data_IF_560694161776
#
_entry.id   IF_560694161776
#
_cell.length_a   1.000
_cell.length_b   1.000
_cell.length_c   1.000
_cell.angle_alpha   90.00
_cell.angle_beta   90.00
_cell.angle_gamma   90.00
#
_symmetry.space_group_name_H-M   'P 1'
#
loop_
_entity.id
_entity.type
_entity.pdbx_description
1 polymer ?
#
# COMPACT_ATOMS: atom_id res chain seq x y z
N UNK A 1 4.03 -73.78 1.09
CA UNK A 1 3.38 -73.62 1.96
C UNK A 1 3.78 -71.72 1.89
N UNK A 2 3.92 -70.74 1.85
CA UNK A 2 4.49 -69.34 2.03
C UNK A 2 3.99 -68.34 1.10
N UNK A 3 3.53 -67.23 1.70
CA UNK A 3 2.88 -65.91 0.70
C UNK A 3 3.89 -65.15 0.39
N UNK A 4 3.58 -64.42 -0.72
CA UNK A 4 4.50 -62.70 -1.00
C UNK A 4 5.38 -62.85 -1.98
N UNK A 5 5.02 -61.82 -2.76
CA UNK A 5 4.08 -60.63 -2.96
C UNK A 5 4.10 -60.06 -4.33
N UNK A 6 3.05 -59.49 -4.92
CA UNK A 6 2.54 -58.87 -5.64
C UNK A 6 3.29 -57.27 -5.78
N UNK A 7 4.37 -57.12 -6.78
CA UNK A 7 5.31 -55.89 -7.03
C UNK A 7 4.39 -55.10 -8.13
N UNK A 8 3.16 -54.04 -7.25
CA UNK A 8 2.54 -53.34 -8.25
C UNK A 8 3.66 -52.32 -8.87
N UNK A 9 3.86 -52.23 -9.93
CA UNK A 9 4.47 -50.81 -10.87
C UNK A 9 3.87 -49.69 -10.97
N UNK A 10 3.71 -48.85 -9.77
CA UNK A 10 2.94 -47.02 -10.25
C UNK A 10 3.95 -46.77 -10.35
N UNK A 11 3.72 -46.08 -11.99
CA UNK A 11 4.08 -45.07 -12.76
C UNK A 11 4.51 -43.47 -12.25
N UNK A 12 5.03 -43.47 -11.70
CA UNK A 12 5.08 -41.15 -11.16
C UNK A 12 5.37 -40.53 -12.80
N UNK A 13 4.22 -40.20 -12.80
CA UNK A 13 4.58 -39.18 -14.11
C UNK A 13 4.98 -38.25 -13.25
N UNK A 14 6.19 -37.53 -13.87
CA UNK A 14 6.70 -36.70 -13.10
C UNK A 14 5.98 -34.98 -14.07
N UNK A 15 5.06 -34.44 -13.51
CA UNK A 15 4.77 -33.10 -14.11
C UNK A 15 5.66 -32.35 -14.27
N UNK A 16 5.97 -32.07 -15.32
CA UNK A 16 7.23 -30.57 -15.69
C UNK A 16 6.23 -29.46 -15.56
N UNK A 17 6.67 -28.54 -14.00
CA UNK A 17 6.52 -27.44 -13.87
C UNK A 17 7.23 -26.53 -14.59
N UNK A 18 6.38 -25.85 -16.05
CA UNK A 18 6.94 -25.24 -16.35
C UNK A 18 7.24 -23.53 -15.37
N UNK A 19 8.37 -23.88 -14.84
CA UNK A 19 8.53 -22.09 -14.24
C UNK A 19 9.23 -21.47 -15.62
N UNK A 20 7.84 -20.41 -15.63
CA UNK A 20 8.44 -18.77 -16.85
C UNK A 20 9.21 -18.55 -15.76
N UNK A 21 10.73 -18.34 -16.91
CA UNK A 21 11.68 -18.02 -16.00
C UNK A 21 11.43 -16.56 -16.20
N UNK A 22 11.20 -15.62 -14.90
CA UNK A 22 11.65 -14.05 -14.92
C UNK A 22 12.55 -13.82 -15.69
N UNK A 23 13.00 -13.54 -16.60
CA UNK A 23 14.32 -13.18 -16.88
C UNK A 23 15.05 -12.32 -15.69
N UNK A 24 16.46 -12.04 -15.08
CA UNK A 24 16.97 -11.20 -14.58
C UNK A 24 17.03 -10.08 -14.76
N UNK A 25 16.27 -8.90 -14.24
CA UNK A 25 16.66 -7.37 -14.41
C UNK A 25 17.74 -6.71 -14.89
N UNK A 26 18.17 -6.73 -15.94
CA UNK A 26 19.34 -6.69 -16.60
C UNK A 26 19.43 -5.14 -16.37
N UNK A 27 20.47 -4.82 -16.00
CA UNK A 27 20.93 -3.38 -15.18
C UNK A 27 21.22 -2.44 -16.87
N UNK A 28 20.31 -1.05 -16.95
CA UNK A 28 20.35 -0.60 -18.10
C UNK A 28 21.42 -0.50 -18.67
N UNK A 29 22.50 -0.79 -20.08
CA UNK A 29 23.03 -0.37 -20.47
C UNK A 29 23.39 0.97 -21.22
N UNK A 30 21.80 1.18 -21.51
CA UNK A 30 21.89 2.55 -22.17
C UNK A 30 20.03 2.99 -21.39
N UNK A 31 20.12 4.65 -21.53
CA UNK A 31 18.56 4.45 -20.96
C UNK A 31 18.58 6.29 -20.43
N UNK A 32 17.30 6.00 -20.23
CA UNK A 32 17.77 7.81 -18.81
C UNK A 32 16.98 7.52 -17.75
N UNK A 33 17.42 7.75 -16.42
CA UNK A 33 16.77 8.67 -15.23
C UNK A 33 16.94 9.61 -14.98
N UNK A 34 15.90 10.37 -13.99
CA UNK A 34 15.86 11.45 -13.55
C UNK A 34 15.04 11.60 -12.36
N UNK A 35 15.44 13.06 -11.63
CA UNK A 35 14.67 13.57 -10.86
C UNK A 35 14.40 14.85 -11.00
N UNK A 36 13.32 15.77 -10.40
CA UNK A 36 12.90 16.35 -10.06
C UNK A 36 13.75 17.43 -9.46
N UNK A 37 13.48 18.81 -9.98
CA UNK A 37 14.93 20.10 -10.20
C UNK A 37 13.91 21.51 -9.15
N UNK A 38 12.75 21.49 -9.42
CA UNK A 38 11.77 23.03 -8.63
C UNK A 38 10.33 22.58 -8.17
N UNK A 39 9.73 21.16 -7.88
CA UNK A 39 8.14 21.82 -7.97
C UNK A 39 7.55 20.35 -7.39
N UNK A 40 7.50 20.60 -5.54
CA UNK A 40 7.30 19.77 -5.05
C UNK A 40 5.72 19.49 -5.10
N UNK A 41 4.75 18.14 -4.84
CA UNK A 41 3.33 18.50 -4.73
C UNK A 41 2.79 17.67 -3.67
N UNK A 42 2.20 17.65 -2.95
CA UNK A 42 1.42 16.31 -1.85
C UNK A 42 0.56 15.88 -2.73
N UNK A 43 0.13 14.38 -2.44
CA UNK A 43 -0.74 13.89 -2.53
C UNK A 43 -1.51 13.20 -1.17
N UNK A 44 -3.10 13.50 -1.25
CA UNK A 44 -3.25 13.02 -0.02
C UNK A 44 -4.88 11.54 -1.16
N UNK A 45 -3.96 10.62 -1.19
CA UNK A 45 -4.85 9.07 -1.46
C UNK A 45 -6.67 9.35 -1.70
N UNK A 46 -7.26 9.51 0.37
CA UNK A 46 -7.88 9.77 0.46
C UNK A 46 -9.07 11.30 0.17
N UNK A 47 -8.40 12.36 -0.39
CA UNK A 47 -8.99 13.35 -1.11
C UNK A 47 -9.54 12.64 -2.34
N UNK A 48 -11.03 13.20 -2.61
CA UNK A 48 -12.10 12.74 -3.36
C UNK A 48 -11.39 13.24 -4.92
N UNK A 49 -10.96 14.38 -4.86
CA UNK A 49 -10.45 14.68 -6.02
C UNK A 49 -9.05 13.93 -6.83
N UNK A 50 -8.13 13.73 -6.15
CA UNK A 50 -7.19 13.07 -6.26
C UNK A 50 -5.95 13.97 -6.07
N UNK A 51 -4.90 14.09 -6.77
CA UNK A 51 -4.00 15.25 -7.26
C UNK A 51 -4.16 15.66 -8.32
N UNK A 52 -4.41 17.14 -8.39
CA UNK A 52 -4.76 18.27 -9.39
C UNK A 52 -3.56 18.20 -10.27
N UNK A 53 -3.89 18.22 -11.43
CA UNK A 53 -3.30 18.20 -12.77
C UNK A 53 -1.96 19.46 -12.45
N UNK A 54 -1.08 19.35 -11.95
CA UNK A 54 0.10 20.14 -11.72
C UNK A 54 1.51 19.66 -12.88
N UNK A 55 2.19 20.61 -12.81
CA UNK A 55 3.16 20.89 -14.20
C UNK A 55 4.73 20.38 -13.12
N UNK A 56 5.47 19.51 -13.42
CA UNK A 56 6.78 19.14 -12.75
C UNK A 56 7.53 18.98 -13.49
N UNK A 57 9.22 19.82 -13.62
CA UNK A 57 10.20 19.34 -14.29
C UNK A 57 10.95 18.41 -13.65
N UNK A 58 11.31 17.28 -14.46
CA UNK A 58 12.22 16.59 -14.05
C UNK A 58 13.64 16.88 -14.63
N UNK A 59 15.18 16.69 -14.34
CA UNK A 59 16.45 16.20 -14.97
C UNK A 59 16.86 15.23 -14.89
N UNK A 60 16.77 14.70 -16.88
CA UNK A 60 16.90 13.59 -16.96
C UNK A 60 18.66 13.22 -17.67
N UNK A 61 19.16 12.69 -16.87
CA UNK A 61 20.23 11.67 -17.20
C UNK A 61 20.35 10.69 -17.92
N UNK A 62 21.53 10.79 -19.41
CA UNK A 62 21.29 9.55 -19.72
C UNK A 62 22.23 8.20 -19.04
N UNK A 63 21.93 7.43 -19.06
CA UNK A 63 22.49 6.14 -19.10
C UNK A 63 23.63 5.91 -20.01
N UNK A 64 24.92 5.89 -20.00
CA UNK A 64 25.74 5.05 -20.55
C UNK A 64 26.50 3.64 -20.42
N UNK A 65 26.37 3.38 -21.92
CA UNK A 65 27.29 2.02 -21.82
C UNK A 65 28.56 1.79 -21.03
N UNK A 66 28.60 0.71 -20.24
CA UNK A 66 29.95 0.49 -18.66
C UNK A 66 31.11 0.33 -20.15
N UNK A 67 32.27 0.80 -19.50
CA UNK A 67 33.24 0.30 -20.34
C UNK A 67 34.02 1.64 -21.36
N UNK A 68 33.19 2.55 -21.59
CA UNK A 68 33.12 3.81 -22.36
C UNK A 68 33.42 3.01 -24.32
N UNK A 69 31.96 2.18 -24.27
CA UNK A 69 31.96 1.58 -25.37
C UNK A 69 30.78 2.57 -26.29
N UNK A 70 30.68 3.34 -26.33
CA UNK A 70 29.93 4.24 -26.76
C UNK A 70 29.20 5.04 -25.91
N UNK A 71 28.32 5.98 -26.58
CA UNK A 71 27.23 7.09 -25.73
C UNK A 71 25.79 7.00 -26.20
N UNK A 72 24.67 6.96 -25.27
CA UNK A 72 23.74 6.56 -25.63
C UNK A 72 22.96 8.04 -26.22
N UNK A 73 22.43 7.54 -27.70
CA UNK A 73 22.00 8.51 -28.69
C UNK A 73 20.61 8.70 -28.75
N UNK A 74 19.45 7.50 -28.62
CA UNK A 74 18.57 7.27 -28.32
C UNK A 74 17.84 6.79 -27.57
N UNK A 75 16.49 7.32 -26.81
CA UNK A 75 16.14 6.41 -25.89
C UNK A 75 14.58 6.74 -26.40
N UNK A 76 13.95 5.72 -25.96
CA UNK A 76 12.27 5.77 -26.33
C UNK A 76 11.68 4.93 -25.23
N UNK A 77 11.08 5.69 -24.66
CA UNK A 77 10.44 5.05 -22.87
C UNK A 77 9.00 5.51 -22.40
N UNK A 78 8.46 4.76 -22.27
CA UNK A 78 7.49 5.11 -21.52
C UNK A 78 6.94 4.23 -19.91
N UNK A 79 6.49 4.55 -18.99
CA UNK A 79 6.03 4.48 -17.74
C UNK A 79 5.05 3.77 -18.03
N UNK A 80 5.49 2.88 -16.92
CA UNK A 80 3.84 1.57 -16.40
C UNK A 80 3.70 1.39 -15.31
N UNK A 81 2.60 1.36 -15.24
CA UNK A 81 2.06 1.18 -13.15
C UNK A 81 2.26 -0.64 -13.39
N UNK A 82 2.82 -0.91 -11.74
CA UNK A 82 3.50 -1.90 -11.92
C UNK A 82 2.33 -3.19 -11.21
N UNK A 83 1.06 -2.83 -10.93
CA UNK A 83 0.25 -3.20 -10.66
C UNK A 83 -1.18 -1.83 -10.62
N UNK A 84 -2.71 -2.78 -10.53
CA UNK A 84 -3.51 -1.87 -10.57
C UNK A 84 -3.37 -0.54 -10.00
N UNK A 85 -2.45 -0.36 -8.80
CA UNK A 85 -2.84 0.64 -7.75
C UNK A 85 -2.54 2.13 -7.88
N UNK A 86 -1.75 2.28 -9.36
CA UNK A 86 -1.58 3.09 -10.05
C UNK A 86 -2.24 3.76 -11.38
N UNK A 87 -3.26 2.92 -11.72
CA UNK A 87 -4.35 2.91 -12.63
C UNK A 87 -4.98 4.71 -12.95
N UNK A 88 -5.22 4.90 -13.68
CA UNK A 88 -5.73 6.31 -14.19
C UNK A 88 -4.91 7.06 -14.04
N UNK A 89 -3.64 7.19 -13.81
CA UNK A 89 -2.25 8.09 -13.77
C UNK A 89 -2.03 8.71 -15.07
N UNK A 90 -1.68 10.08 -15.09
CA UNK A 90 -1.69 10.51 -16.07
C UNK A 90 -0.25 11.07 -16.74
N UNK A 91 0.83 10.87 -16.96
CA UNK A 91 2.19 12.01 -17.02
C UNK A 91 1.90 12.10 -18.58
N UNK A 92 2.09 13.32 -18.58
CA UNK A 92 2.12 14.35 -20.54
C UNK A 92 3.09 14.57 -20.30
N UNK A 93 4.33 14.47 -21.01
CA UNK A 93 5.78 15.92 -21.29
C UNK A 93 5.15 16.76 -22.47
N UNK A 94 5.16 17.71 -21.37
CA UNK A 94 4.99 19.13 -22.73
C UNK A 94 6.18 19.61 -23.29
N UNK A 95 7.36 19.57 -22.54
CA UNK A 95 8.56 20.17 -23.81
C UNK A 95 9.55 19.53 -23.06
N UNK A 96 10.40 18.95 -23.75
CA UNK A 96 11.91 18.78 -23.58
C UNK A 96 12.75 19.95 -24.11
N UNK A 97 13.80 20.34 -23.48
CA UNK A 97 14.73 20.91 -23.26
C UNK A 97 16.24 20.78 -23.30
N UNK A 98 17.66 21.20 -23.53
CA UNK A 98 18.66 20.36 -23.64
C UNK A 98 18.79 20.02 -25.18
N UNK A 99 20.78 19.44 -25.26
CA UNK A 99 20.85 19.41 -26.82
C UNK A 99 20.17 17.88 -27.00
N UNK A 100 19.30 17.89 -27.15
CA UNK A 100 18.27 16.92 -27.63
C UNK A 100 17.21 17.31 -28.41
N UNK A 101 16.89 16.14 -29.63
CA UNK A 101 15.61 16.34 -30.18
C UNK A 101 14.28 15.28 -29.70
N UNK A 102 13.22 16.03 -29.28
CA UNK A 102 12.72 15.19 -28.57
C UNK A 102 10.92 14.81 -29.59
N UNK A 103 10.26 13.43 -29.33
CA UNK A 103 8.95 14.01 -30.24
C UNK A 103 8.50 12.86 -29.25
N UNK A 104 6.78 12.85 -29.46
CA UNK A 104 5.29 12.25 -28.25
C UNK A 104 5.48 12.87 -27.49
N UNK A 105 5.88 14.69 -27.03
CA UNK A 105 5.33 15.66 -26.42
C UNK A 105 3.49 15.54 -26.47
N UNK A 106 3.01 16.08 -25.41
CA UNK A 106 1.59 16.11 -25.51
C UNK A 106 1.07 14.94 -25.37
N UNK A 107 1.66 14.02 -25.34
CA UNK A 107 1.16 12.06 -24.91
C UNK A 107 0.49 11.68 -23.88
N UNK A 108 -0.04 11.20 -22.88
CA UNK A 108 -0.27 10.13 -21.69
C UNK A 108 1.16 9.51 -22.67
N UNK A 109 2.20 9.45 -21.66
CA UNK A 109 3.25 8.48 -21.60
C UNK A 109 3.01 7.14 -20.32
N UNK A 110 2.16 7.60 -19.31
CA UNK A 110 2.28 6.48 -18.48
C UNK A 110 0.76 4.90 -18.94
N UNK A 111 1.16 4.28 -18.53
CA UNK A 111 0.49 3.15 -18.98
C UNK A 111 -0.48 2.16 -17.84
N UNK A 112 -1.66 2.04 -17.59
CA UNK A 112 -1.86 1.28 -16.79
C UNK A 112 -1.47 -0.28 -16.66
N UNK A 113 -1.46 -0.59 -15.28
CA UNK A 113 -1.27 -2.33 -15.74
C UNK A 113 -1.84 -3.05 -16.40
N UNK A 114 -3.00 -3.46 -16.62
CA UNK A 114 -3.25 -4.27 -17.69
C UNK A 114 -3.88 -3.46 -19.25
N UNK A 115 -3.30 -2.47 -19.43
CA UNK A 115 -3.50 -1.81 -20.62
C UNK A 115 -2.47 -2.35 -21.34
N UNK A 116 -2.64 -2.54 -22.84
CA UNK A 116 -1.60 -2.73 -23.57
C UNK A 116 -0.62 -2.34 -24.11
N UNK A 117 0.47 -2.21 -23.86
CA UNK A 117 1.83 -1.43 -23.87
C UNK A 117 2.33 -1.12 -25.27
N UNK A 118 2.45 -0.05 -25.45
CA UNK A 118 3.00 1.01 -27.14
C UNK A 118 4.24 0.22 -27.15
N UNK A 119 4.17 -0.40 -28.26
CA UNK A 119 5.45 -1.09 -28.95
C UNK A 119 6.76 0.12 -29.27
N UNK A 120 7.33 -0.24 -28.55
CA UNK A 120 8.84 0.86 -28.56
C UNK A 120 10.06 -0.10 -29.26
N UNK A 121 11.00 0.71 -30.40
CA UNK A 121 11.51 0.47 -30.43
C UNK A 121 13.14 1.09 -30.89
N UNK A 122 14.35 0.56 -30.68
CA UNK A 122 15.66 1.52 -30.70
C UNK A 122 15.61 2.48 -31.85
N UNK A 123 15.22 2.06 -33.01
CA UNK A 123 15.03 2.79 -34.43
C UNK A 123 13.49 2.75 -35.18
N UNK A 124 12.99 1.67 -35.38
CA UNK A 124 11.78 1.47 -36.23
C UNK A 124 10.54 2.01 -35.94
N UNK A 125 10.35 2.25 -34.75
CA UNK A 125 8.55 2.71 -34.58
C UNK A 125 9.50 4.60 -33.84
N UNK A 126 7.94 5.10 -34.19
CA UNK A 126 7.88 6.76 -34.04
C UNK A 126 6.42 7.17 -33.10
N UNK A 127 6.68 7.64 -32.24
CA UNK A 127 5.92 8.23 -31.40
C UNK A 127 4.71 8.75 -31.96
N UNK A 128 3.19 7.83 -31.39
CA UNK A 128 1.53 8.22 -32.15
C UNK A 128 0.43 7.75 -31.34
N UNK A 129 0.03 8.04 -31.94
CA UNK A 129 -1.79 7.68 -30.87
C UNK A 129 -1.37 6.10 -30.98
N UNK A 130 -1.45 5.50 -31.01
CA UNK A 130 -1.33 3.44 -31.00
C UNK A 130 0.05 3.72 -29.96
N UNK A 131 1.23 4.36 -30.66
CA UNK A 131 2.35 4.31 -29.09
C UNK A 131 2.81 5.14 -28.80
N UNK A 132 2.13 5.65 -27.88
CA UNK A 132 2.33 7.00 -26.70
C UNK A 132 3.21 6.65 -25.75
N UNK A 133 4.58 7.14 -26.41
CA UNK A 133 5.76 6.99 -25.57
C UNK A 133 6.41 8.51 -25.62
N UNK A 134 7.51 8.25 -25.18
CA UNK A 134 8.45 9.66 -25.46
C UNK A 134 9.93 9.25 -25.93
N UNK A 135 10.20 10.24 -27.47
CA UNK A 135 11.05 9.86 -27.56
C UNK A 135 11.99 11.00 -27.56
N UNK A 136 13.78 10.79 -27.07
CA UNK A 136 14.50 11.34 -26.99
C UNK A 136 15.74 11.07 -27.77
N UNK A 137 16.51 11.93 -28.33
CA UNK A 137 17.75 12.02 -29.39
C UNK A 137 18.72 12.94 -29.11
N UNK A 138 19.73 12.22 -28.35
CA UNK A 138 20.70 13.17 -27.89
C UNK A 138 21.85 13.48 -29.17
N UNK A 139 21.90 14.71 -29.36
CA UNK A 139 22.44 15.67 -30.37
C UNK A 139 24.22 15.57 -29.89
N UNK A 140 24.61 14.98 -29.25
CA UNK A 140 26.21 14.93 -28.35
C UNK A 140 26.46 14.18 -28.27
N UNK A 141 28.23 14.04 -27.91
CA UNK A 141 28.44 12.68 -27.17
C UNK A 141 29.46 13.09 -26.12
N UNK A 142 29.69 14.42 -25.80
CA UNK A 142 30.14 14.69 -24.38
C UNK A 142 29.53 14.73 -23.27
N UNK A 143 29.86 14.97 -21.99
CA UNK A 143 29.15 14.63 -20.87
C UNK A 143 28.21 16.19 -20.66
N UNK A 144 28.56 17.27 -21.42
CA UNK A 144 27.33 18.38 -21.56
C UNK A 144 25.84 18.30 -21.79
N UNK A 145 26.47 17.33 -22.90
CA UNK A 145 24.73 16.46 -23.65
C UNK A 145 24.10 15.62 -22.78
N UNK A 146 24.69 14.89 -21.70
CA UNK A 146 24.01 14.15 -20.51
C UNK A 146 22.66 13.97 -20.18
N UNK A 147 22.71 15.42 -19.73
CA UNK A 147 21.49 15.76 -19.10
C UNK A 147 20.35 17.04 -20.07
N UNK A 148 19.11 16.60 -19.75
CA UNK A 148 18.13 17.17 -20.87
C UNK A 148 16.89 17.35 -19.58
N UNK A 149 16.17 18.71 -19.76
CA UNK A 149 15.18 18.68 -18.70
C UNK A 149 13.64 18.93 -19.27
N UNK A 150 12.64 17.68 -19.20
CA UNK A 150 11.48 17.52 -19.51
C UNK A 150 10.60 17.92 -18.46
N UNK A 151 9.41 18.55 -18.85
CA UNK A 151 8.17 19.25 -18.47
C UNK A 151 7.06 18.43 -18.49
N UNK A 152 6.69 17.87 -17.34
CA UNK A 152 5.29 17.01 -17.63
C UNK A 152 4.43 17.64 -16.58
N UNK A 153 3.55 17.29 -17.44
CA UNK A 153 1.55 17.40 -16.81
C UNK A 153 1.53 16.16 -15.86
N UNK A 154 1.35 16.01 -14.38
CA UNK A 154 1.01 15.21 -13.72
C UNK A 154 -0.66 15.20 -13.10
N UNK A 155 -1.23 13.50 -13.25
CA UNK A 155 -2.11 14.46 -12.31
C UNK A 155 -2.64 12.68 -11.63
N UNK A 156 -2.92 12.50 -10.47
CA UNK A 156 -3.01 10.90 -9.72
C UNK A 156 -4.54 11.07 -9.80
N UNK A 157 -5.05 9.64 -9.71
CA UNK A 157 -6.52 9.55 -9.63
C UNK A 157 -6.78 9.71 -7.85
N UNK A 158 -8.21 9.65 -7.67
CA UNK A 158 -8.96 9.40 -6.42
C UNK A 158 -8.47 8.21 -5.81
N UNK A 159 -7.86 7.77 -4.69
CA UNK A 159 -7.60 6.35 -3.82
C UNK A 159 -6.76 5.72 -5.17
N UNK A 160 -6.19 6.25 -5.69
CA UNK A 160 -4.74 5.18 -6.02
C UNK A 160 -4.03 4.86 -4.61
N UNK A 161 -3.24 3.55 -4.59
CA UNK A 161 -2.94 2.70 -3.73
C UNK A 161 -1.55 3.13 -3.80
N UNK A 162 -0.99 3.87 -4.01
CA UNK A 162 0.04 4.58 -3.55
C UNK A 162 0.90 4.32 -2.00
N UNK A 163 1.99 3.91 -1.77
CA UNK A 163 2.88 3.86 -0.11
C UNK A 163 2.87 5.05 -0.13
N UNK A 164 2.78 5.20 1.49
CA UNK A 164 3.23 7.01 1.80
C UNK A 164 5.12 6.71 1.38
N UNK A 165 5.12 7.96 1.06
CA UNK A 165 6.67 8.22 0.28
C UNK A 165 6.98 10.00 0.44
N UNK A 166 8.47 10.38 -0.18
CA UNK A 166 8.83 11.66 -0.36
C UNK A 166 8.48 11.99 -1.15
N UNK A 167 9.07 10.65 -2.41
CA UNK A 167 9.11 10.80 -3.76
C UNK A 167 8.33 9.60 -4.05
N UNK A 168 7.78 10.14 -5.51
CA UNK A 168 6.84 9.02 -6.10
C UNK A 168 7.90 8.48 -7.55
N UNK A 169 8.62 7.24 -7.34
CA UNK A 169 9.33 6.76 -8.21
C UNK A 169 7.88 6.02 -9.31
N UNK A 170 8.60 6.07 -10.55
CA UNK A 170 7.76 5.44 -11.94
C UNK A 170 8.82 4.62 -12.52
N UNK A 171 8.18 3.19 -12.50
CA UNK A 171 9.03 2.03 -13.83
C UNK A 171 9.30 2.77 -15.00
N UNK A 172 10.42 2.69 -15.72
CA UNK A 172 10.48 3.05 -17.36
C UNK A 172 10.94 1.58 -17.97
N UNK A 173 10.03 1.39 -19.06
CA UNK A 173 9.93 0.95 -20.01
C UNK A 173 11.16 1.49 -21.34
N UNK A 174 12.15 1.17 -21.62
CA UNK A 174 12.44 1.28 -22.68
C UNK A 174 13.40 0.61 -24.03
N UNK A 175 13.64 1.26 -25.06
CA UNK A 175 14.10 1.20 -26.41
C UNK A 175 15.12 1.88 -26.43
N UNK A 176 16.80 1.55 -26.65
CA UNK A 176 17.53 3.02 -26.31
C UNK A 176 18.81 2.47 -27.27
N UNK A 177 19.19 2.91 -27.98
CA UNK A 177 20.72 3.32 -28.99
C UNK A 177 21.79 4.06 -28.27
N UNK A 178 23.01 3.10 -28.30
CA UNK A 178 23.77 3.64 -28.19
C UNK A 178 25.00 3.61 -29.32
N UNK A 179 25.58 4.71 -29.21
CA UNK A 179 26.61 4.96 -30.86
C UNK A 179 28.12 5.02 -30.46
N UNK A 180 29.09 5.12 -30.98
CA UNK A 180 30.27 5.19 -30.44
C UNK A 180 31.34 4.11 -30.29
N UNK A 181 32.87 4.73 -29.71
CA UNK A 181 33.13 3.36 -28.74
C UNK A 181 33.31 2.32 -29.21
N UNK A 182 34.18 1.13 -29.04
CA UNK A 182 34.97 0.47 -29.45
C UNK A 182 34.35 -1.07 -30.65
N UNK A 183 32.74 -0.70 -30.18
CA UNK A 183 31.82 -1.79 -30.63
C UNK A 183 30.70 -1.26 -31.61
N UNK A 184 30.98 -0.23 -31.96
CA UNK A 184 29.96 0.41 -33.18
C UNK A 184 28.74 0.95 -32.44
N UNK A 185 27.35 0.39 -32.92
CA UNK A 185 26.03 0.33 -32.45
C UNK A 185 25.65 -0.46 -31.52
N UNK A 186 25.22 0.17 -30.20
CA UNK A 186 24.64 -0.36 -28.91
C UNK A 186 22.83 -0.41 -28.95
N UNK A 187 22.38 -1.40 -29.03
CA UNK A 187 20.91 -1.13 -28.86
C UNK A 187 20.24 -2.50 -27.65
N UNK A 188 19.37 -1.84 -26.84
CA UNK A 188 18.58 -2.24 -25.81
C UNK A 188 17.43 -2.29 -25.49
N UNK A 189 16.32 -3.21 -25.00
CA UNK A 189 15.25 -3.09 -24.69
C UNK A 189 15.35 -3.86 -23.53
N UNK A 190 14.35 -2.86 -22.23
CA UNK A 190 14.39 -3.40 -21.12
C UNK A 190 13.33 -2.81 -19.89
N UNK A 191 13.51 -2.69 -18.87
CA UNK A 191 13.04 -2.02 -17.57
C UNK A 191 13.59 -1.54 -16.39
N UNK A 192 13.88 -0.51 -16.69
CA UNK A 192 14.52 0.50 -14.91
C UNK A 192 13.57 0.40 -13.97
N UNK A 193 14.10 0.14 -12.69
CA UNK A 193 12.58 0.23 -11.83
C UNK A 193 12.76 1.45 -11.23
N UNK A 194 12.00 2.24 -10.82
CA UNK A 194 12.34 3.42 -10.24
C UNK A 194 12.95 4.21 -10.77
N UNK A 195 13.15 4.44 -12.22
CA UNK A 195 14.34 5.56 -12.85
C UNK A 195 14.04 6.96 -12.88
N UNK A 196 12.46 7.28 -12.87
CA UNK A 196 11.97 8.69 -12.65
C UNK A 196 11.23 8.31 -11.82
N UNK A 197 12.03 9.82 -11.11
CA UNK A 197 11.25 9.97 -9.22
C UNK A 197 10.86 11.33 -9.56
N UNK A 198 9.31 11.06 -9.21
CA UNK A 198 8.47 12.42 -9.07
C UNK A 198 8.59 13.09 -7.68
N UNK A 199 8.86 14.59 -7.41
CA UNK A 199 8.83 14.89 -6.06
C UNK A 199 7.64 15.26 -5.87
N UNK A 200 6.52 13.90 -5.53
CA UNK A 200 5.24 14.10 -5.25
C UNK A 200 5.29 13.46 -4.11
N UNK A 201 5.17 14.10 -2.77
CA UNK A 201 4.44 13.08 -1.61
C UNK A 201 3.74 12.75 -1.78
N UNK A 202 3.35 11.54 -0.94
CA UNK A 202 2.10 10.55 -0.71
C UNK A 202 2.12 11.13 0.67
N UNK A 203 1.31 11.59 0.76
CA UNK A 203 1.06 11.39 2.84
C UNK A 203 0.41 10.13 3.39
N UNK A 204 1.30 9.91 4.77
CA UNK A 204 0.80 9.24 5.05
C UNK A 204 -0.47 9.65 6.00
N UNK A 205 -1.61 9.07 5.40
CA UNK A 205 -2.77 9.51 5.68
C UNK A 205 -4.09 8.32 6.12
N UNK A 206 -5.01 8.32 6.66
CA UNK A 206 -5.92 6.97 6.87
C UNK A 206 -7.57 7.40 6.94
N UNK A 207 -8.54 6.52 6.94
CA UNK A 207 -9.64 6.39 6.93
C UNK A 207 -10.14 5.11 8.06
N UNK A 208 -10.66 5.46 8.94
CA UNK A 208 -11.14 4.49 9.81
C UNK A 208 -12.56 4.56 10.43
N UNK A 209 -13.31 3.50 10.70
CA UNK A 209 -14.76 3.39 10.70
C UNK A 209 -15.54 2.14 11.64
N UNK A 210 -15.90 2.29 12.53
CA UNK A 210 -16.38 1.11 13.11
C UNK A 210 -17.47 0.62 12.20
N UNK A 211 -17.52 -0.76 11.79
CA UNK A 211 -18.69 -1.45 10.97
C UNK A 211 -19.32 -2.77 11.38
N UNK A 212 -20.66 -2.72 11.81
CA UNK A 212 -21.24 -3.40 12.70
C UNK A 212 -22.17 -3.13 13.75
N UNK A 213 -22.92 -3.54 14.71
CA UNK A 213 -23.90 -3.04 15.37
C UNK A 213 -23.11 -2.81 16.88
N UNK A 214 -23.71 -2.11 17.91
CA UNK A 214 -23.16 -2.08 19.34
C UNK A 214 -23.33 -3.63 19.95
N UNK A 215 -22.06 -3.72 20.80
CA UNK A 215 -21.47 -4.96 21.71
C UNK A 215 -22.41 -4.93 22.31
N UNK A 216 -23.77 -5.71 22.38
CA UNK A 216 -24.91 -6.31 23.49
C UNK A 216 -24.91 -7.33 23.38
N UNK A 217 -25.13 -7.36 25.36
CA UNK A 217 -25.18 -8.97 25.73
C UNK A 217 -26.45 -9.18 25.62
N UNK A 218 -27.53 -8.57 25.10
CA UNK A 218 -28.99 -8.58 25.86
C UNK A 218 -29.74 -8.80 27.23
N UNK A 219 -31.14 -9.34 27.23
CA UNK A 219 -30.91 -9.40 28.57
C UNK A 219 -29.76 -10.10 29.73
N UNK A 220 -29.25 -9.85 30.70
CA UNK A 220 -28.20 -10.43 31.86
C UNK A 220 -28.60 -10.62 33.01
N UNK A 221 -29.61 -9.89 33.62
CA UNK A 221 -30.07 -10.02 34.64
C UNK A 221 -30.52 -11.14 35.16
N UNK A 222 -30.68 -12.16 34.97
CA UNK A 222 -31.22 -13.46 35.68
C UNK A 222 -30.07 -14.41 35.60
N UNK A 223 -29.11 -13.49 34.72
CA UNK A 223 -27.54 -14.79 34.27
C UNK A 223 -26.52 -14.64 35.58
N UNK A 224 -26.63 -15.82 36.09
CA UNK A 224 -25.78 -16.49 37.27
C UNK A 224 -24.34 -16.74 36.66
N UNK A 225 -22.80 -16.27 36.58
CA UNK A 225 -21.67 -16.54 36.33
C UNK A 225 -21.16 -16.85 37.35
N UNK A 226 -20.56 -18.15 37.37
CA UNK A 226 -19.66 -18.71 38.59
C UNK A 226 -17.99 -17.96 37.63
N UNK A 227 -17.49 -17.73 39.16
CA UNK A 227 -15.99 -17.26 38.67
C UNK A 227 -15.33 -18.29 37.76
N UNK A 228 -14.91 -17.61 36.30
CA UNK A 228 -14.09 -18.57 35.37
C UNK A 228 -15.16 -19.02 34.29
N UNK A 229 -16.27 -18.88 34.75
CA UNK A 229 -17.60 -19.23 33.40
C UNK A 229 -17.80 -18.39 32.13
N UNK A 230 -17.87 -18.65 31.11
CA UNK A 230 -17.79 -17.91 29.98
C UNK A 230 -19.37 -17.47 29.63
N UNK A 231 -19.60 -16.18 29.61
CA UNK A 231 -21.00 -16.06 29.60
C UNK A 231 -21.35 -15.73 27.99
N UNK A 232 -22.35 -15.15 27.25
CA UNK A 232 -22.49 -14.55 26.36
C UNK A 232 -21.40 -14.13 25.61
N UNK A 233 -21.46 -14.20 24.00
CA UNK A 233 -20.55 -13.54 23.57
C UNK A 233 -20.82 -12.38 22.80
N UNK A 234 -20.82 -11.48 22.26
CA UNK A 234 -21.65 -10.18 21.43
C UNK A 234 -21.05 -11.10 19.77
N UNK A 235 -21.98 -10.51 18.92
CA UNK A 235 -21.59 -11.54 17.21
C UNK A 235 -20.65 -10.38 16.99
N UNK A 236 -19.69 -12.22 16.32
CA UNK A 236 -18.19 -12.24 15.67
C UNK A 236 -18.50 -11.12 14.50
N UNK A 237 -19.23 -10.31 14.14
CA UNK A 237 -19.35 -9.38 12.73
C UNK A 237 -19.34 -7.92 12.80
N UNK A 238 -18.48 -7.96 14.19
CA UNK A 238 -18.29 -5.94 14.54
C UNK A 238 -16.43 -6.06 14.51
N UNK A 239 -16.35 -4.90 13.64
CA UNK A 239 -14.76 -4.60 13.37
C UNK A 239 -14.90 -3.21 13.27
N UNK A 240 -13.32 -2.93 13.65
CA UNK A 240 -12.65 -1.44 13.02
C UNK A 240 -12.40 -1.68 11.59
N UNK A 241 -12.79 -1.30 10.88
CA UNK A 241 -12.54 -0.67 9.22
C UNK A 241 -11.16 0.06 8.78
N UNK A 242 -9.76 0.07 8.93
CA UNK A 242 -9.16 0.80 8.74
C UNK A 242 -8.55 0.55 7.27
N UNK A 243 -8.57 2.06 6.31
CA UNK A 243 -7.49 1.99 4.69
C UNK A 243 -6.55 2.92 5.41
N UNK A 244 -5.08 2.63 4.97
CA UNK A 244 -4.08 3.56 5.18
C UNK A 244 -3.15 3.59 4.37
N UNK A 245 -2.47 4.96 3.94
CA UNK A 245 -1.45 4.66 2.96
C UNK A 245 -0.02 4.22 3.96
N UNK A 246 0.09 4.56 4.53
CA UNK A 246 1.17 3.96 5.44
C UNK A 246 0.65 3.14 6.14
N UNK A 247 1.78 2.86 7.53
CA UNK A 247 1.75 2.16 8.89
C UNK A 247 0.73 3.06 9.66
N UNK A 248 0.25 2.49 10.88
CA UNK A 248 -0.65 3.24 11.90
C UNK A 248 -0.66 2.27 13.01
N UNK A 249 -0.77 3.04 13.75
CA UNK A 249 -0.76 2.66 15.36
C UNK A 249 -2.52 3.04 15.99
N UNK A 250 -2.79 1.31 16.54
CA UNK A 250 -4.06 1.31 17.30
C UNK A 250 -4.06 1.31 18.67
N UNK A 251 -4.83 1.78 19.60
CA UNK A 251 -4.85 1.63 20.88
C UNK A 251 -6.52 1.08 21.19
N UNK A 252 -6.42 0.65 21.92
CA UNK A 252 -7.54 0.32 23.12
C UNK A 252 -7.76 0.74 24.54
N UNK A 253 -9.30 1.70 25.00
CA UNK A 253 -8.92 1.83 26.15
C UNK A 253 -10.25 1.79 26.42
N UNK A 254 -10.75 1.50 27.99
CA UNK A 254 -12.07 1.09 28.35
C UNK A 254 -12.83 2.64 28.82
N UNK A 255 -13.85 3.33 29.24
CA UNK A 255 -14.16 4.31 29.55
C UNK A 255 -14.03 3.59 31.34
N UNK A 256 -14.91 2.64 31.62
CA UNK A 256 -14.71 2.12 32.85
C UNK A 256 -13.87 0.28 33.11
N UNK A 257 -12.99 0.61 32.85
CA UNK A 257 -11.96 -0.17 33.27
C UNK A 257 -12.49 -1.75 32.84
N UNK A 258 -13.50 -1.91 31.84
CA UNK A 258 -13.89 -3.40 30.86
C UNK A 258 -15.18 -3.57 32.14
N UNK A 259 -15.84 -2.70 32.39
CA UNK A 259 -16.94 -3.58 33.77
C UNK A 259 -18.24 -1.93 32.95
N UNK A 260 -19.18 -3.19 32.19
CA UNK A 260 -20.54 -2.22 31.94
C UNK A 260 -21.17 -1.49 33.83
N UNK A 261 -21.25 -0.30 33.56
CA UNK A 261 -22.19 0.64 34.86
C UNK A 261 -23.39 0.81 34.70
N UNK A 262 -23.72 0.47 35.96
CA UNK A 262 -25.17 1.64 36.02
C UNK A 262 -25.45 2.75 36.17
N UNK A 263 -26.53 3.45 35.64
CA UNK A 263 -26.38 5.19 35.34
C UNK A 263 -25.96 5.87 36.67
N UNK A 264 -27.12 5.64 37.65
CA UNK A 264 -26.44 5.93 38.72
C UNK A 264 -25.22 5.51 39.77
N UNK A 265 -24.67 4.37 39.46
CA UNK A 265 -23.73 3.85 40.08
C UNK A 265 -22.39 4.12 40.05
N UNK A 266 -21.61 3.66 41.25
CA UNK A 266 -20.16 3.88 41.29
C UNK A 266 -19.20 2.61 40.72
N UNK A 267 -18.13 3.18 39.58
CA UNK A 267 -17.06 1.84 39.08
C UNK A 267 -16.55 1.08 40.53
N UNK A 268 -16.62 1.65 41.89
CA UNK A 268 -16.14 0.76 42.40
C UNK A 268 -17.09 -0.13 43.18
N UNK A 269 -17.96 0.11 42.97
CA UNK A 269 -19.30 -0.82 44.03
C UNK A 269 -19.81 -1.94 43.01
N UNK A 270 -19.49 -2.70 43.57
CA UNK A 270 -19.80 -4.31 42.68
C UNK A 270 -21.34 -4.26 42.81
N UNK A 271 -21.92 -3.77 43.59
CA UNK A 271 -23.34 -3.89 42.83
C UNK A 271 -23.81 -3.40 41.67
N UNK A 272 -23.19 -2.65 40.93
CA UNK A 272 -23.81 -1.89 39.82
C UNK A 272 -22.58 -2.10 38.93
N UNK A 273 -21.70 -2.69 38.97
CA UNK A 273 -20.99 -3.16 37.71
C UNK A 273 -21.54 -4.24 37.56
N UNK A 274 -21.14 -4.98 36.14
CA UNK A 274 -20.89 -5.88 35.35
C UNK A 274 -19.27 -6.18 34.62
N UNK A 275 -18.67 -7.20 35.08
CA UNK A 275 -17.64 -7.17 34.55
C UNK A 275 -17.68 -8.11 32.78
N UNK A 276 -16.77 -7.69 31.83
CA UNK A 276 -16.93 -8.12 30.75
C UNK A 276 -14.80 -7.71 30.29
N UNK A 277 -15.14 -8.73 29.07
CA UNK A 277 -13.57 -9.19 28.60
C UNK A 277 -14.21 -8.80 27.24
N UNK A 278 -12.86 -7.62 26.37
CA UNK A 278 -12.67 -7.50 25.07
C UNK A 278 -11.76 -7.97 24.41
N UNK A 279 -12.06 -9.15 23.58
CA UNK A 279 -10.94 -9.53 22.48
C UNK A 279 -11.03 -8.52 21.18
N UNK A 280 -9.87 -7.80 20.93
CA UNK A 280 -9.13 -6.92 19.87
C UNK A 280 -7.82 -6.97 19.53
N UNK A 281 -7.40 -7.39 18.21
CA UNK A 281 -6.20 -7.59 17.60
C UNK A 281 -5.49 -8.43 18.24
N UNK A 282 -6.06 -10.07 18.23
CA UNK A 282 -5.54 -11.35 19.00
C UNK A 282 -5.73 -11.42 20.35
N UNK A 283 -5.80 -10.08 21.04
CA UNK A 283 -5.68 -9.97 22.89
C UNK A 283 -6.80 -9.63 23.38
N UNK A 284 -7.26 -11.02 24.36
CA UNK A 284 -8.34 -10.18 25.43
C UNK A 284 -7.80 -9.47 26.34
N UNK A 285 -8.78 -8.29 26.93
CA UNK A 285 -8.66 -7.46 27.87
C UNK A 285 -9.85 -6.95 28.32
N UNK A 286 -9.65 -7.26 30.00
CA UNK A 286 -10.20 -7.18 30.76
C UNK A 286 -10.08 -5.88 32.10
N UNK A 287 -10.85 -5.79 33.26
CA UNK A 287 -10.98 -5.73 34.49
C UNK A 287 -9.94 -5.96 35.43
N UNK A 288 -9.30 -6.66 35.14
CA UNK A 288 -7.93 -7.56 35.48
C UNK A 288 -6.70 -7.68 35.19
N UNK A 289 -6.72 -7.05 33.58
CA UNK A 289 -5.47 -6.82 32.94
C UNK A 289 -5.51 -5.11 32.85
N UNK A 290 -6.36 -4.71 33.12
CA UNK A 290 -6.71 -3.26 33.10
C UNK A 290 -7.45 -2.53 34.11
N UNK A 291 -6.98 -2.38 35.32
CA UNK A 291 -7.45 -2.07 36.33
C UNK A 291 -8.03 -0.40 36.55
N UNK A 292 -7.37 0.54 35.97
CA UNK A 292 -7.83 2.13 35.75
C UNK A 292 -8.32 2.13 34.48
N UNK A 293 -9.91 3.43 34.91
CA UNK A 293 -10.77 3.83 34.16
C UNK A 293 -10.22 4.77 33.01
N UNK A 294 -10.48 4.51 31.98
CA UNK A 294 -9.56 5.41 30.80
C UNK A 294 -8.07 5.28 30.36
N UNK A 295 -7.77 4.09 30.86
CA UNK A 295 -6.33 3.61 30.52
C UNK A 295 -6.15 3.37 29.51
N UNK A 296 -4.80 3.06 28.50
CA UNK A 296 -4.92 2.38 27.65
C UNK A 296 -4.22 1.15 27.75
N UNK A 297 -5.07 0.12 27.59
CA UNK A 297 -5.27 -1.22 27.48
C UNK A 297 -4.88 -2.33 26.59
N UNK A 298 -4.41 -1.72 25.20
CA UNK A 298 -3.90 -2.54 24.00
C UNK A 298 -3.44 -1.28 23.49
N UNK A 299 -1.82 -1.27 22.86
CA UNK A 299 -1.14 -0.60 21.67
C UNK A 299 -0.65 -1.31 20.91
N UNK A 300 -0.86 -1.35 19.66
CA UNK A 300 0.02 -2.14 18.41
C UNK A 300 -0.13 -1.01 17.28
N UNK A 301 0.99 -1.45 16.62
CA UNK A 301 1.98 -0.85 15.22
C UNK A 301 1.31 -1.89 14.10
N UNK A 302 0.81 -1.26 13.24
CA UNK A 302 0.11 -2.15 12.35
C UNK A 302 0.49 -1.49 10.74
N UNK A 303 1.03 -2.84 9.81
CA UNK A 303 1.53 -2.03 8.32
C UNK A 303 0.38 -1.70 8.04
N UNK A 304 0.73 -0.99 6.90
CA UNK A 304 -0.36 -0.47 6.05
C UNK A 304 -1.37 -0.95 4.74
N UNK A 305 -2.32 -0.65 5.07
CA UNK A 305 -3.68 -1.56 5.34
C UNK A 305 -4.42 -1.33 3.97
N UNK A 306 -3.82 -0.07 3.04
CA UNK A 306 -3.87 0.09 1.42
C UNK A 306 -5.02 1.21 1.55
N UNK A 307 -4.95 1.73 0.18
CA UNK A 307 -6.28 2.60 -0.22
C UNK A 307 -7.11 2.07 -1.32
N UNK A 308 -8.25 2.40 -0.98
CA UNK A 308 -9.56 2.31 -2.02
C UNK A 308 -10.31 0.66 -1.04
N UNK A 309 -11.48 0.35 -2.12
CA UNK A 309 -12.30 -0.46 -1.90
C UNK A 309 -11.84 -1.37 -1.16
N UNK A 310 -10.68 -2.31 -2.68
CA UNK A 310 -10.55 -4.03 -2.39
C UNK A 310 -9.17 -4.02 -1.34
N UNK A 311 -8.67 -2.93 -1.16
CA UNK A 311 -7.90 -2.60 0.08
C UNK A 311 -8.22 -1.99 1.73
N UNK A 312 -8.31 -2.83 2.58
CA UNK A 312 -8.83 -2.57 4.20
C UNK A 312 -8.57 -3.38 5.00
N UNK A 313 -7.32 -2.93 5.91
CA UNK A 313 -7.96 -4.13 7.85
C UNK A 313 -8.94 -3.64 7.94
N UNK A 314 -9.67 -5.29 8.65
CA UNK A 314 -10.88 -5.49 9.35
C UNK A 314 -10.04 -5.81 10.11
N UNK A 315 -10.30 -4.97 11.61
CA UNK A 315 -9.30 -5.34 13.19
C UNK A 315 -10.73 -5.57 14.01
N UNK A 316 -11.36 -6.64 13.78
CA UNK A 316 -12.29 -7.86 14.56
C UNK A 316 -12.30 -7.55 16.11
N UNK A 317 -13.58 -7.00 16.42
CA UNK A 317 -13.80 -7.25 18.31
C UNK A 317 -15.00 -7.25 18.38
N UNK A 318 -15.07 -8.37 19.78
CA UNK A 318 -15.92 -8.85 20.11
C UNK A 318 -15.92 -8.92 21.90
N UNK A 319 -16.84 -8.79 22.41
CA UNK A 319 -17.06 -8.58 24.14
C UNK A 319 -17.48 -9.93 24.58
N UNK A 320 -17.15 -11.23 25.81
CA UNK A 320 -17.34 -11.52 26.52
C UNK A 320 -17.75 -11.57 27.63
N UNK A 321 -19.52 -11.68 28.29
CA UNK A 321 -19.78 -11.61 29.73
C UNK A 321 -18.66 -12.22 30.43
N UNK A 322 -18.35 -11.68 31.53
CA UNK A 322 -17.08 -12.51 32.43
C UNK A 322 -17.82 -12.48 34.22
N UNK A 323 -19.58 -11.46 33.74
CA UNK A 323 -19.98 -11.61 35.21
C UNK A 323 -21.60 -11.60 35.08
N UNK A 324 -22.30 -12.27 35.55
CA UNK A 324 -23.80 -12.26 35.40
C UNK A 324 -24.58 -10.88 36.20
N UNK A 325 -25.93 -10.69 35.69
CA UNK A 325 -26.64 -9.53 36.24
C UNK A 325 -27.13 -10.22 37.21
N UNK A 326 -27.16 -10.92 37.91
CA UNK A 326 -27.77 -11.90 39.29
C UNK A 326 -27.17 -11.52 40.49
N UNK A 327 -28.52 -10.53 41.49
CA UNK A 327 -27.73 -10.25 42.14
C UNK A 327 -26.83 -8.48 41.96
N UNK A 328 -27.11 -8.03 41.00
CA UNK A 328 -26.71 -6.56 40.65
C UNK A 328 -28.07 -5.74 40.80
N UNK A 329 -27.79 -4.24 40.93
CA UNK A 329 -28.91 -3.40 41.05
C UNK A 329 -29.75 -3.70 39.43
N UNK A 330 -30.71 -3.95 39.50
CA UNK A 330 -31.88 -4.02 38.41
C UNK A 330 -31.59 -2.80 37.91
N UNK A 331 -31.71 -2.44 36.38
CA UNK A 331 -30.99 -1.65 35.25
C UNK A 331 -31.40 -1.90 33.92
N UNK A 332 -32.19 -1.40 33.06
CA UNK A 332 -32.06 -1.37 31.56
C UNK A 332 -31.10 -1.23 30.88
N UNK A 333 -29.96 -0.48 31.52
CA UNK A 333 -28.94 -0.13 30.72
C UNK A 333 -27.49 0.01 31.31
N UNK A 334 -27.29 -1.10 31.71
CA UNK A 334 -25.70 -1.18 31.95
C UNK A 334 -25.00 -0.83 30.75
N UNK A 335 -23.66 0.02 30.67
CA UNK A 335 -23.18 0.27 30.07
C UNK A 335 -21.35 0.59 30.17
N UNK A 336 -20.69 0.50 29.57
CA UNK A 336 -19.24 0.90 28.56
C UNK A 336 -18.82 1.84 27.70
N UNK A 337 -18.05 2.80 27.09
CA UNK A 337 -18.07 3.24 26.24
C UNK A 337 -16.03 2.68 26.03
N UNK A 338 -16.02 1.84 24.59
CA UNK A 338 -14.79 1.33 24.81
C UNK A 338 -14.10 2.74 23.20
N UNK A 339 -12.95 3.22 23.79
CA UNK A 339 -12.47 4.49 22.60
C UNK A 339 -11.60 3.67 22.11
N UNK A 340 -11.15 3.74 20.58
CA UNK A 340 -10.69 2.95 19.59
C UNK A 340 -9.94 3.72 19.02
N UNK A 341 -8.80 4.19 19.44
CA UNK A 341 -7.97 5.50 18.57
C UNK A 341 -7.29 4.76 17.21
N UNK A 342 -7.18 5.01 16.44
CA UNK A 342 -6.40 5.00 14.78
C UNK A 342 -5.78 6.13 14.70
N UNK A 343 -3.73 6.17 14.45
CA UNK A 343 -3.48 7.12 14.20
C UNK A 343 -2.53 6.75 13.10
N UNK A 344 -1.74 7.78 12.41
CA UNK A 344 -1.36 7.31 11.16
C UNK A 344 -0.15 7.69 11.59
N UNK A 345 0.84 7.33 11.06
CA UNK A 345 2.39 6.92 11.43
C UNK A 345 3.21 7.76 10.11
N UNK A 346 4.34 8.42 10.45
CA UNK A 346 5.67 8.54 9.31
C UNK A 346 5.68 7.26 9.02
N UNK A 347 6.00 7.24 7.22
CA UNK A 347 6.51 6.11 6.48
C UNK A 347 7.47 5.47 6.81
N UNK A 348 8.37 5.95 8.01
CA UNK A 348 9.58 5.30 8.23
C UNK A 348 9.58 4.77 10.10
N UNK A 349 8.05 4.51 10.48
CA UNK A 349 8.25 4.48 11.67
C UNK A 349 8.53 2.87 12.12
N UNK A 350 8.35 2.43 13.43
CA UNK A 350 9.01 1.31 13.93
C UNK A 350 8.17 -0.02 12.97
N UNK A 351 9.13 -1.13 12.55
CA UNK A 351 8.83 -2.15 11.76
C UNK A 351 7.33 -2.51 11.98
N UNK A 352 6.20 -2.70 11.45
CA UNK A 352 4.77 -2.80 11.25
C UNK A 352 4.17 -4.64 11.35
N UNK A 353 3.39 -4.44 12.51
CA UNK A 353 2.75 -6.12 12.32
C UNK A 353 1.46 -5.96 11.53
N UNK A 354 1.48 -7.27 10.67
CA UNK A 354 -0.04 -7.16 9.66
C UNK A 354 -1.03 -7.39 10.43
N UNK A 355 -1.98 -6.40 10.83
CA UNK A 355 -2.83 -6.53 11.52
C UNK A 355 -4.37 -7.50 11.52
N UNK A 356 -4.79 -7.37 10.37
CA UNK A 356 -5.82 -8.23 9.36
C UNK A 356 -5.56 -9.67 9.93
N UNK A 357 -4.38 -10.50 10.71
CA UNK A 357 -4.78 -11.53 10.89
C UNK A 357 -4.43 -11.86 12.53
N UNK A 358 -4.55 -10.67 12.90
CA UNK A 358 -4.31 -10.79 14.95
C UNK A 358 -6.14 -11.30 15.13
#
# INVERSE_FOLDING_TARGET
MAVSGILRTTLLAAGAALFAWAAPAQAAGCGVTGSATASAASYDPFNPTGLATTTITLNLTRVNPPGGTGTTSRVNFYLKANDASADGTVIVPLSVSGPVQAAGTGRNVFVNAAATPPTISPTAVTPGGANPFLQLDFTGTGAGSDNVTVTFQVSLPPSANFTASTTLGFNVWFACKATGGKVGTFEQTGTDNNALNFPITVLSALQASYAGSALDFGEVGALSLAPGQIGPTTPAGNYVRVQSSGPYAVTLASQNAFRLLHPSGAITDPATTIRYRVRFLGADRDAGTTALPGSVALSQTCARAGVGAAFEDRLPVSATLEEGGAGKTPSPSYRDTLIVTVTPLAAESVAPTACETL
#
